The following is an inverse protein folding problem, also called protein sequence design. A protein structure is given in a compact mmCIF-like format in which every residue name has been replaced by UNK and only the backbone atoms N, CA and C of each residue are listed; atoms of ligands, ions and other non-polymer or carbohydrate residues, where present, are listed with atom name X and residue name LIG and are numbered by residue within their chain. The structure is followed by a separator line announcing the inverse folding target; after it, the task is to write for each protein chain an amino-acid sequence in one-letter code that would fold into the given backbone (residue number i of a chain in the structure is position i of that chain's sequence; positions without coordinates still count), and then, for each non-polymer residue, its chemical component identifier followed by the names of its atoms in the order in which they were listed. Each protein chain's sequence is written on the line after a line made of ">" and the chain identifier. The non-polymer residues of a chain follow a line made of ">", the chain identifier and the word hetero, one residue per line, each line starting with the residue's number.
data_IF_096115788376
#
_entry.id   IF_096115788376
#
_cell.length_a   1.000
_cell.length_b   1.000
_cell.length_c   1.000
_cell.angle_alpha   90.00
_cell.angle_beta   90.00
_cell.angle_gamma   90.00
#
_symmetry.space_group_name_H-M   'P 1'
#
loop_
_entity.id
_entity.type
_entity.pdbx_description
1 polymer ?
#
# COMPACT_ATOMS: atom_id res chain seq x y z
N UNK A 1 2.18 8.23 -18.36
CA UNK A 1 2.22 7.50 -17.36
C UNK A 1 2.54 7.81 -16.06
N UNK A 2 2.17 8.56 -15.89
CA UNK A 2 1.97 9.72 -14.36
C UNK A 2 0.80 9.70 -13.44
N UNK A 3 -0.35 8.85 -14.05
CA UNK A 3 -1.50 8.47 -13.85
C UNK A 3 -1.94 8.12 -12.46
N UNK A 4 -1.14 6.86 -12.79
CA UNK A 4 -1.91 5.64 -11.43
C UNK A 4 -0.79 5.66 -10.49
N UNK A 5 0.38 6.10 -10.30
CA UNK A 5 1.22 6.56 -9.26
C UNK A 5 0.44 7.64 -8.29
N UNK A 6 -0.07 8.39 -9.21
CA UNK A 6 -0.53 9.94 -8.10
C UNK A 6 -1.53 9.40 -7.45
N UNK A 7 -2.58 8.99 -8.07
CA UNK A 7 -3.76 8.15 -7.55
C UNK A 7 -3.34 6.93 -6.35
N UNK A 8 -2.29 6.11 -6.55
CA UNK A 8 -2.45 5.38 -5.67
C UNK A 8 -1.45 5.83 -3.97
N UNK A 9 -0.71 6.75 -4.39
CA UNK A 9 -0.26 7.94 -3.12
C UNK A 9 -1.22 8.86 -2.53
N UNK A 10 -2.16 9.15 -3.53
CA UNK A 10 -3.02 10.10 -3.04
C UNK A 10 -3.94 8.87 -2.04
N UNK A 11 -4.45 7.91 -2.58
CA UNK A 11 -5.21 6.77 -1.29
C UNK A 11 -4.30 6.64 -0.12
N UNK A 12 -3.42 6.23 -0.30
CA UNK A 12 -2.55 6.30 0.71
C UNK A 12 -2.26 7.24 1.79
N UNK A 13 -1.90 7.90 1.46
CA UNK A 13 -2.12 10.01 2.05
C UNK A 13 -3.53 9.60 2.69
N UNK A 14 -4.66 9.49 2.16
CA UNK A 14 -5.57 9.96 2.29
C UNK A 14 -5.91 8.40 3.81
N UNK A 15 -5.39 7.05 3.61
CA UNK A 15 -5.50 6.43 4.62
C UNK A 15 -4.75 6.85 5.62
N UNK A 16 -3.92 7.30 5.11
CA UNK A 16 -3.06 7.81 6.75
C UNK A 16 -3.14 8.66 7.98
N UNK A 17 -4.33 9.59 7.08
CA UNK A 17 -4.82 10.38 8.48
C UNK A 17 -6.11 9.47 9.03
N UNK A 18 -6.07 8.76 10.01
CA UNK A 18 -6.40 7.62 10.78
C UNK A 18 -7.77 8.55 11.33
N UNK A 19 -8.87 8.07 10.61
CA UNK A 19 -10.30 8.49 10.88
C UNK A 19 -11.20 7.87 10.61
N UNK A 20 -11.02 6.53 9.87
CA UNK A 20 -11.77 5.74 8.86
C UNK A 20 -10.87 4.62 9.27
N UNK A 21 -11.78 3.61 10.11
CA UNK A 21 -11.51 2.27 9.52
C UNK A 21 -12.50 1.28 8.91
N UNK A 22 -13.63 1.81 9.36
CA UNK A 22 -14.69 1.43 8.63
C UNK A 22 -14.62 1.67 6.72
N UNK A 23 -13.94 3.00 6.77
CA UNK A 23 -13.00 3.08 5.06
C UNK A 23 -12.47 1.90 4.40
N UNK A 24 -11.32 1.53 5.32
CA UNK A 24 -10.39 0.53 5.23
C UNK A 24 -10.61 -0.68 4.76
N UNK A 25 -12.05 -1.39 5.72
CA UNK A 25 -12.49 -2.90 5.26
C UNK A 25 -12.90 -2.39 3.92
N UNK A 26 -13.39 -1.43 3.10
CA UNK A 26 -14.53 -1.32 1.94
C UNK A 26 -13.57 -1.63 1.49
N UNK A 27 -11.90 -1.16 1.29
CA UNK A 27 -10.80 -1.21 0.37
C UNK A 27 -10.08 -2.28 0.39
N UNK A 28 -9.84 -2.72 1.35
CA UNK A 28 -8.81 -4.22 0.88
C UNK A 28 -9.86 -5.33 2.18
N UNK A 29 -10.67 -5.42 2.18
CA UNK A 29 -11.60 -6.42 2.17
C UNK A 29 -11.01 -6.98 4.26
N UNK A 30 -10.38 -6.26 3.91
CA UNK A 30 -9.67 -6.52 6.01
C UNK A 30 -9.68 -5.62 7.10
N UNK A 31 -9.43 -6.08 8.03
CA UNK A 31 -9.16 -5.21 8.91
C UNK A 31 -7.21 -4.38 8.96
N UNK A 32 -7.05 -2.92 9.81
CA UNK A 32 -5.94 -2.91 9.68
C UNK A 32 -4.63 -3.41 10.41
N UNK A 33 -5.58 -4.26 11.00
CA UNK A 33 -3.85 -5.02 11.64
C UNK A 33 -3.78 -6.38 11.24
N UNK A 34 -4.89 -6.97 10.39
CA UNK A 34 -4.30 -7.80 9.40
C UNK A 34 -3.89 -7.72 8.47
N UNK A 35 -3.98 -6.44 7.68
CA UNK A 35 -3.04 -5.67 6.37
C UNK A 35 -1.77 -5.61 7.09
N UNK A 36 -1.13 -4.97 8.86
CA UNK A 36 0.26 -4.77 9.15
C UNK A 36 0.64 -6.28 9.15
N UNK A 37 -0.35 -7.59 10.07
CA UNK A 37 0.16 -8.44 9.66
C UNK A 37 0.94 -9.47 8.45
N UNK A 38 0.34 -9.20 7.27
CA UNK A 38 0.47 -9.60 6.24
C UNK A 38 1.65 -8.87 5.80
N UNK A 39 1.57 -7.63 5.40
CA UNK A 39 2.97 -6.69 5.49
C UNK A 39 4.04 -6.94 6.57
N UNK A 40 3.86 -7.25 7.36
CA UNK A 40 5.20 -8.05 8.05
C UNK A 40 5.46 -9.20 8.00
N UNK A 41 4.76 -9.90 7.63
CA UNK A 41 5.18 -11.71 6.87
C UNK A 41 5.65 -11.38 5.50
N UNK A 42 5.16 -10.38 4.71
CA UNK A 42 5.64 -10.05 3.37
C UNK A 42 7.24 -9.53 3.02
N UNK A 43 7.14 -8.40 3.85
CA UNK A 43 7.70 -6.99 3.66
C UNK A 43 9.44 -7.12 2.89
N UNK A 44 10.39 -8.43 3.47
CA UNK A 44 11.18 -8.90 3.06
C UNK A 44 11.16 -9.83 1.89
N UNK A 45 10.26 -10.17 1.10
CA UNK A 45 9.81 -10.98 0.08
C UNK A 45 9.71 -10.15 -0.75
N UNK A 46 8.69 -8.66 -0.86
CA UNK A 46 8.33 -7.90 -1.68
C UNK A 46 9.27 -6.80 -1.84
N UNK A 47 10.38 -6.92 -1.16
CA UNK A 47 11.55 -5.19 -1.25
C UNK A 47 11.68 -5.32 -2.79
N UNK A 48 11.54 -4.45 -3.31
CA UNK A 48 12.32 -3.79 -4.56
C UNK A 48 13.56 -3.01 -4.43
N UNK A 49 14.73 -3.27 -4.97
CA UNK A 49 15.81 -1.93 -5.34
C UNK A 49 15.48 -1.61 -6.24
N UNK A 50 15.83 -0.04 -5.55
CA UNK A 50 15.67 1.16 -6.76
C UNK A 50 16.99 0.75 -8.34
N UNK A 51 16.00 1.06 -9.45
CA UNK A 51 16.15 1.13 -10.47
C UNK A 51 16.89 2.45 -11.10
N UNK A 52 17.73 2.66 -11.64
CA UNK A 52 18.29 3.62 -12.94
C UNK A 52 17.02 4.06 -13.60
N UNK A 53 15.82 3.91 -13.93
CA UNK A 53 14.75 4.18 -14.47
C UNK A 53 13.57 4.26 -13.74
N UNK A 54 13.72 3.71 -12.86
CA UNK A 54 12.25 3.76 -11.67
C UNK A 54 12.42 3.39 -10.21
N UNK A 55 12.12 4.82 -9.56
CA UNK A 55 11.65 4.48 -8.02
C UNK A 55 10.89 3.36 -7.78
N UNK A 56 11.43 2.96 -6.76
CA UNK A 56 10.11 1.33 -6.18
C UNK A 56 9.55 2.13 -5.58
N UNK A 57 8.51 1.76 -5.57
CA UNK A 57 7.38 2.13 -4.22
C UNK A 57 7.51 1.40 -3.10
N UNK A 58 7.01 1.62 -2.07
CA UNK A 58 7.09 0.89 -0.69
C UNK A 58 6.87 -0.35 -1.12
N UNK A 59 6.96 -1.38 -0.21
CA UNK A 59 6.14 -2.30 0.37
C UNK A 59 5.19 -2.75 0.90
N UNK A 60 4.93 -1.33 1.64
CA UNK A 60 3.22 -1.34 1.98
C UNK A 60 2.21 -0.65 0.61
N UNK A 61 2.96 0.24 0.17
CA UNK A 61 1.75 0.43 -0.96
C UNK A 61 2.04 -0.24 -2.36
N UNK A 62 2.73 -1.49 -2.21
CA UNK A 62 2.81 -2.46 -3.14
C UNK A 62 1.77 -3.72 -3.16
N UNK A 63 1.92 -4.06 -1.51
CA UNK A 63 1.20 -5.18 -0.39
C UNK A 63 -0.66 -4.41 -1.00
N UNK A 64 -0.88 -2.72 -0.49
CA UNK A 64 -1.91 -2.00 -1.32
C UNK A 64 -2.42 -2.33 -2.71
N UNK A 65 -1.60 -2.37 -3.37
CA UNK A 65 -2.29 -2.71 -4.71
C UNK A 65 -2.55 -4.01 -5.28
N UNK A 66 -1.84 -5.13 -4.51
CA UNK A 66 -1.90 -6.63 -4.84
C UNK A 66 -3.23 -7.14 -3.96
N UNK A 67 -3.57 -6.34 -3.03
CA UNK A 67 -4.94 -6.30 -2.30
C UNK A 67 -6.26 -5.65 -2.55
N UNK A 68 -6.12 -4.97 -4.36
CA UNK A 68 -7.04 -4.39 -4.86
C UNK A 68 -7.94 -5.27 -5.66
#
# INVERSE_FOLDING_TARGET
>A
MENAKGNIIRLWIFYKKEEHSDRFHMYFRMKKEEFEYLHNLLKERIQKIYTRFRQAISTKERLAICLR
#
